data_IF_307180208577
#
_entry.id   IF_307180208577
#
_cell.length_a   1.000
_cell.length_b   1.000
_cell.length_c   1.000
_cell.angle_alpha   90.00
_cell.angle_beta   90.00
_cell.angle_gamma   90.00
#
_symmetry.space_group_name_H-M   'P 1'
#
loop_
_entity.id
_entity.type
_entity.pdbx_description
1 polymer ?
#
# COMPACT_ATOMS: atom_id res chain seq x y z
N UNK A 1 15.73 5.30 -13.28
CA UNK A 1 15.68 6.56 -12.42
C UNK A 1 15.46 6.09 -10.67
N UNK A 2 14.33 5.83 -10.47
CA UNK A 2 13.65 5.94 -9.25
C UNK A 2 14.52 4.54 -8.21
N UNK A 3 14.64 3.11 -9.11
CA UNK A 3 15.30 1.95 -8.36
C UNK A 3 17.07 2.58 -7.97
N UNK A 4 17.48 3.19 -8.65
CA UNK A 4 19.00 3.52 -8.94
C UNK A 4 19.03 4.86 -7.71
N UNK A 5 18.09 5.30 -7.24
CA UNK A 5 18.05 6.52 -6.03
C UNK A 5 17.96 5.23 -4.86
N UNK A 6 17.07 4.53 -4.96
CA UNK A 6 16.87 3.80 -3.41
C UNK A 6 18.07 2.91 -3.54
N UNK A 7 18.18 2.59 -4.29
CA UNK A 7 19.88 1.23 -4.48
C UNK A 7 20.78 2.47 -3.75
N UNK A 8 20.97 3.44 -3.69
CA UNK A 8 21.84 4.40 -3.51
C UNK A 8 21.64 5.11 -1.79
N UNK A 9 20.19 4.81 -1.63
CA UNK A 9 20.09 5.53 -0.23
C UNK A 9 20.53 4.14 0.61
N UNK A 10 19.87 3.07 0.06
CA UNK A 10 20.18 1.72 0.90
C UNK A 10 21.49 1.60 1.14
N UNK A 11 22.30 1.55 -0.15
CA UNK A 11 23.69 1.68 0.41
C UNK A 11 24.65 2.64 1.32
N UNK A 12 23.60 3.44 1.93
CA UNK A 12 23.79 4.53 2.99
C UNK A 12 23.20 3.87 4.35
N UNK A 13 22.64 3.17 4.10
CA UNK A 13 21.85 2.71 5.32
C UNK A 13 20.65 3.38 5.49
N UNK A 14 20.01 4.17 4.04
CA UNK A 14 18.54 4.61 4.69
C UNK A 14 17.60 3.73 4.52
N UNK A 15 16.67 3.43 4.81
CA UNK A 15 15.52 2.41 5.21
C UNK A 15 14.47 3.00 4.44
N UNK A 16 13.72 2.50 3.49
CA UNK A 16 12.61 3.20 2.55
C UNK A 16 11.11 2.18 2.79
N UNK A 17 10.13 2.76 1.88
CA UNK A 17 9.43 1.42 1.85
C UNK A 17 9.44 2.01 0.20
N UNK A 18 8.82 0.75 -0.07
CA UNK A 18 8.07 0.41 -1.63
C UNK A 18 6.82 1.02 -2.12
N UNK A 19 6.71 1.75 -2.96
CA UNK A 19 5.19 2.04 -3.51
C UNK A 19 4.71 1.49 -4.73
N UNK A 20 3.79 1.06 -5.19
CA UNK A 20 3.02 0.82 -6.62
C UNK A 20 2.03 1.55 -6.59
N UNK A 21 1.52 2.43 -7.35
CA UNK A 21 0.05 3.00 -8.12
C UNK A 21 -0.41 1.92 -8.85
N UNK A 22 -1.55 1.37 -8.73
CA UNK A 22 -1.82 0.73 -10.13
C UNK A 22 -3.72 1.03 -10.52
N UNK A 23 -3.95 0.44 -11.43
CA UNK A 23 -5.23 0.82 -11.76
C UNK A 23 -5.71 1.82 -12.92
N UNK A 24 -3.95 2.59 -13.84
CA UNK A 24 -4.06 3.42 -14.40
C UNK A 24 -4.03 2.39 -16.16
N UNK A 25 -3.30 2.52 -16.75
CA UNK A 25 -3.24 1.88 -18.72
C UNK A 25 -2.04 0.52 -18.62
N UNK A 26 -1.99 0.53 -17.02
CA UNK A 26 -0.67 -0.81 -17.12
C UNK A 26 -1.79 -2.15 -17.52
N UNK A 27 -0.96 -3.03 -17.82
CA UNK A 27 -1.42 -4.29 -17.65
C UNK A 27 -0.98 -4.93 -16.95
N UNK A 28 -1.31 -6.22 -16.30
CA UNK A 28 -0.99 -7.40 -15.70
C UNK A 28 0.92 -7.82 -15.73
N UNK A 29 0.87 -7.92 -17.13
CA UNK A 29 2.56 -8.57 -17.13
C UNK A 29 2.99 -6.78 -16.35
N UNK A 30 2.73 -5.75 -17.13
CA UNK A 30 3.31 -4.78 -16.54
C UNK A 30 3.35 -4.31 -14.77
N UNK A 31 2.51 -4.92 -14.31
CA UNK A 31 2.19 -5.03 -13.04
C UNK A 31 3.23 -6.11 -12.44
N UNK A 32 3.48 -7.32 -12.64
CA UNK A 32 4.20 -7.85 -12.32
C UNK A 32 5.64 -7.67 -12.55
N UNK A 33 6.09 -7.32 -13.49
CA UNK A 33 7.30 -6.60 -14.11
C UNK A 33 7.71 -5.36 -12.76
N UNK A 34 6.82 -4.74 -12.81
CA UNK A 34 6.77 -3.75 -11.37
C UNK A 34 7.42 -4.60 -10.52
N UNK A 35 6.73 -5.84 -9.82
CA UNK A 35 7.12 -6.19 -8.86
C UNK A 35 8.18 -6.64 -8.86
N UNK A 36 8.60 -7.62 -9.66
CA UNK A 36 9.84 -8.44 -9.80
C UNK A 36 11.03 -7.29 -9.43
N UNK A 37 10.98 -5.94 -10.40
CA UNK A 37 11.87 -5.24 -10.22
C UNK A 37 12.03 -4.42 -8.91
N UNK A 38 11.27 -4.58 -7.56
CA UNK A 38 11.35 -4.35 -6.79
C UNK A 38 11.93 -5.60 -5.60
N UNK A 39 11.49 -7.13 -6.27
CA UNK A 39 11.82 -7.79 -5.40
C UNK A 39 13.81 -8.12 -5.93
N UNK A 40 13.72 -8.04 -7.41
CA UNK A 40 15.50 -8.03 -7.15
C UNK A 40 16.40 -6.49 -6.73
N UNK A 41 15.76 -5.43 -6.65
CA UNK A 41 16.42 -4.39 -5.57
C UNK A 41 16.56 -4.95 -4.23
N UNK A 42 15.29 -5.44 -3.17
CA UNK A 42 15.15 -6.35 -2.43
C UNK A 42 16.18 -6.97 -1.79
N UNK A 43 16.46 -8.47 -2.67
CA UNK A 43 17.43 -8.72 -2.86
C UNK A 43 19.13 -8.60 -2.45
N UNK A 44 18.79 -7.69 -3.01
CA UNK A 44 20.08 -6.93 -3.68
C UNK A 44 20.67 -5.98 -2.41
N UNK A 45 19.75 -5.17 -1.65
CA UNK A 45 19.90 -3.88 -0.80
C UNK A 45 19.26 -4.20 0.69
N UNK A 46 18.65 -5.03 0.71
CA UNK A 46 17.64 -5.49 1.82
C UNK A 46 17.21 -4.19 2.70
N UNK A 47 16.54 -3.27 1.84
CA UNK A 47 16.29 -1.61 2.16
C UNK A 47 14.83 -1.41 2.23
N UNK A 48 13.90 -2.50 1.78
CA UNK A 48 12.53 -2.29 1.45
C UNK A 48 12.38 -2.41 3.08
N UNK A 49 11.32 -1.61 3.69
CA UNK A 49 11.09 -2.29 5.35
C UNK A 49 9.45 -2.90 4.93
N UNK A 50 8.83 -1.98 4.11
CA UNK A 50 7.22 -2.56 3.53
C UNK A 50 6.68 -2.38 2.17
N UNK A 51 5.77 -3.04 1.16
CA UNK A 51 5.63 -2.54 0.09
C UNK A 51 4.03 -2.17 0.14
N UNK A 52 3.72 -1.14 -0.33
CA UNK A 52 2.71 -0.20 -0.17
C UNK A 52 1.98 -0.51 -1.59
N UNK A 53 0.95 -1.07 -2.10
CA UNK A 53 0.13 -1.17 -3.30
C UNK A 53 -0.82 -0.28 -2.85
N UNK A 54 -1.71 0.94 -4.19
CA UNK A 54 -2.05 1.53 -3.75
C UNK A 54 -3.17 2.08 -4.81
N UNK A 55 -4.87 2.34 -5.30
CA UNK A 55 -4.97 1.91 -6.42
C UNK A 55 -5.26 3.51 -6.68
N UNK A 56 -5.08 3.44 -8.19
CA UNK A 56 -5.01 5.34 -8.74
C UNK A 56 -6.41 5.20 -8.49
N UNK A 57 -7.11 6.72 -7.91
CA UNK A 57 -8.37 7.39 -8.18
C UNK A 57 -8.34 8.20 -9.09
N UNK A 58 -9.52 7.65 -10.29
CA UNK A 58 -9.51 8.31 -11.28
C UNK A 58 -10.46 9.82 -11.38
N UNK A 59 -11.10 10.11 -10.12
CA UNK A 59 -11.64 11.28 -10.05
C UNK A 59 -10.98 12.67 -10.04
N UNK A 60 -11.77 13.37 -10.83
CA UNK A 60 -11.02 14.99 -11.14
C UNK A 60 -9.75 14.89 -11.61
N UNK A 61 -9.19 13.66 -12.18
CA UNK A 61 -7.95 13.56 -13.04
C UNK A 61 -8.37 13.93 -14.48
N UNK A 62 -6.83 14.32 -15.44
CA UNK A 62 -6.83 14.79 -16.73
C UNK A 62 -7.59 13.36 -17.06
N UNK A 63 -6.87 11.91 -16.87
CA UNK A 63 -6.81 11.00 -17.59
C UNK A 63 -8.57 10.09 -17.72
N UNK A 64 -9.64 10.90 -16.27
CA UNK A 64 -10.62 10.74 -16.41
C UNK A 64 -11.15 11.80 -17.48
N UNK A 65 -11.05 12.63 -17.69
CA UNK A 65 -11.66 14.49 -18.42
C UNK A 65 -11.68 13.51 -20.12
N UNK A 66 -10.01 13.05 -20.25
CA UNK A 66 -10.10 12.33 -21.51
C UNK A 66 -10.43 10.86 -21.41
N UNK A 67 -11.50 10.48 -20.69
CA UNK A 67 -12.11 9.27 -20.91
C UNK A 67 -11.11 8.23 -20.92
N UNK A 68 -9.83 8.26 -20.66
CA UNK A 68 -8.89 6.79 -20.66
C UNK A 68 -8.93 5.74 -19.24
N UNK A 69 -9.85 6.74 -18.47
CA UNK A 69 -9.88 5.79 -17.12
C UNK A 69 -11.53 6.21 -16.24
N UNK A 70 -11.84 6.02 -16.14
CA UNK A 70 -13.81 6.26 -15.64
C UNK A 70 -13.63 5.92 -14.86
N UNK A 71 -13.31 4.87 -14.14
CA UNK A 71 -13.88 4.00 -12.79
C UNK A 71 -12.20 3.49 -11.55
N UNK A 72 -12.02 3.88 -10.48
CA UNK A 72 -11.54 3.51 -9.59
C UNK A 72 -11.35 1.49 -10.29
N UNK A 73 -9.72 1.20 -9.92
CA UNK A 73 -9.79 -0.28 -10.21
C UNK A 73 -10.45 -1.23 -9.24
N UNK A 74 -11.44 -0.61 -8.33
CA UNK A 74 -12.06 -1.94 -7.55
C UNK A 74 -11.36 -2.71 -6.57
N UNK A 75 -12.38 -3.18 -5.77
CA UNK A 75 -11.54 -3.29 -4.52
C UNK A 75 -11.00 -5.33 -4.97
N UNK A 76 -11.56 -5.91 -5.92
CA UNK A 76 -10.83 -6.67 -6.26
C UNK A 76 -9.48 -7.17 -6.60
N UNK A 77 -9.29 -6.27 -7.11
CA UNK A 77 -7.82 -5.93 -8.02
C UNK A 77 -6.82 -5.42 -6.40
N UNK A 78 -7.26 -5.29 -5.34
CA UNK A 78 -6.40 -4.62 -4.35
C UNK A 78 -6.44 -5.98 -3.74
N UNK A 79 -7.09 -7.24 -3.40
CA UNK A 79 -6.85 -8.49 -3.17
C UNK A 79 -5.77 -8.79 -3.55
N UNK A 80 -6.09 -9.46 -5.03
CA UNK A 80 -5.32 -10.01 -5.91
C UNK A 80 -4.00 -9.33 -5.90
N UNK A 81 -3.75 -8.03 -5.76
CA UNK A 81 -2.34 -7.76 -5.66
C UNK A 81 -1.87 -7.84 -4.07
N UNK A 82 -2.39 -7.78 -3.04
CA UNK A 82 -1.75 -8.16 -1.68
C UNK A 82 -2.16 -9.42 -2.37
N UNK A 83 -2.52 -10.27 -2.65
CA UNK A 83 -2.05 -11.69 -1.95
C UNK A 83 -0.92 -12.17 -3.34
N UNK A 84 -0.60 -11.87 -4.16
CA UNK A 84 0.20 -11.84 -5.18
C UNK A 84 1.56 -10.99 -4.81
N UNK A 85 1.48 -9.84 -4.03
CA UNK A 85 2.83 -9.29 -3.23
C UNK A 85 2.84 -10.11 -1.86
N UNK A 86 2.06 -11.00 -1.26
CA UNK A 86 2.35 -11.64 -0.20
C UNK A 86 3.31 -12.59 -0.79
N UNK A 87 3.06 -13.74 -1.78
CA UNK A 87 3.60 -15.01 -2.13
C UNK A 87 4.51 -14.24 -2.73
N UNK A 88 5.03 -13.32 -3.73
CA UNK A 88 6.03 -12.95 -4.68
C UNK A 88 7.22 -12.17 -2.91
N UNK A 89 6.84 -11.48 -1.87
CA UNK A 89 7.83 -10.75 -1.29
C UNK A 89 8.07 -11.65 0.26
N UNK A 90 7.31 -13.02 0.16
CA UNK A 90 7.10 -13.95 1.12
C UNK A 90 8.66 -13.49 2.30
N UNK A 91 9.79 -13.63 2.15
CA UNK A 91 11.08 -13.94 2.70
C UNK A 91 11.76 -12.59 2.52
N UNK A 92 11.27 -11.64 1.77
CA UNK A 92 11.99 -10.05 1.03
C UNK A 92 11.49 -9.35 1.78
N UNK A 93 10.43 -8.75 1.68
CA UNK A 93 9.33 -8.03 2.56
C UNK A 93 8.41 -8.31 2.89
N UNK A 94 9.00 -7.71 4.98
CA UNK A 94 8.08 -8.44 5.68
C UNK A 94 6.99 -8.05 6.05
N UNK A 95 6.50 -6.49 5.34
CA UNK A 95 5.31 -5.46 5.86
C UNK A 95 4.50 -5.55 4.55
N UNK A 96 2.97 -5.43 4.61
CA UNK A 96 1.91 -5.24 2.84
C UNK A 96 1.47 -4.37 3.85
N UNK A 97 1.01 -3.44 3.00
CA UNK A 97 0.01 -2.14 3.63
C UNK A 97 -1.24 -2.43 3.25
N UNK A 98 -2.42 -2.21 4.37
CA UNK A 98 -3.61 -2.44 3.32
C UNK A 98 -4.27 -1.53 2.66
N UNK A 99 -4.12 -0.04 2.11
CA UNK A 99 -4.28 1.22 1.50
C UNK A 99 -5.35 1.30 1.57
N UNK A 100 -5.78 1.15 2.87
CA UNK A 100 -7.32 1.76 3.08
C UNK A 100 -7.53 3.45 2.87
N UNK A 101 -6.71 4.38 2.54
CA UNK A 101 -6.70 5.53 1.79
C UNK A 101 -7.63 5.70 0.42
N UNK A 102 -7.86 4.98 -0.47
CA UNK A 102 -8.09 4.69 -1.67
C UNK A 102 -9.25 3.46 -1.74
N UNK A 103 -8.93 2.65 -1.00
CA UNK A 103 -9.87 1.56 -0.93
C UNK A 103 -11.55 0.98 0.14
N UNK A 104 -10.86 2.25 0.89
CA UNK A 104 -11.97 2.20 2.38
C UNK A 104 -11.74 1.34 3.48
N UNK A 105 -11.94 1.62 4.46
CA UNK A 105 -11.77 0.48 5.73
C UNK A 105 -12.26 -0.60 5.77
N UNK A 106 -13.46 -1.24 5.02
CA UNK A 106 -13.94 -2.90 4.85
C UNK A 106 -12.74 -3.61 4.05
N UNK A 107 -12.41 -2.51 2.55
CA UNK A 107 -11.41 -2.97 1.90
C UNK A 107 -9.89 -3.31 2.30
N UNK A 108 -9.39 -2.47 2.93
CA UNK A 108 -8.46 -2.75 3.84
C UNK A 108 -8.62 -3.90 4.78
N UNK A 109 -9.76 -4.45 5.79
CA UNK A 109 -9.82 -5.22 6.70
C UNK A 109 -9.72 -6.48 6.06
N UNK A 110 -10.75 -6.52 4.83
CA UNK A 110 -10.49 -7.85 3.64
C UNK A 110 -8.88 -7.76 3.74
N UNK A 111 -8.33 -7.05 3.20
CA UNK A 111 -6.82 -7.33 2.75
C UNK A 111 -5.67 -7.75 3.83
N UNK A 112 -6.32 -7.60 5.08
CA UNK A 112 -5.76 -8.45 5.86
C UNK A 112 -5.61 -9.95 6.03
N UNK A 113 -6.72 -10.09 5.45
CA UNK A 113 -7.06 -11.59 5.59
C UNK A 113 -6.28 -12.42 3.54
N UNK A 114 -5.86 -11.31 3.13
CA UNK A 114 -5.56 -11.78 1.93
C UNK A 114 -3.60 -12.35 1.90
N UNK A 115 -3.60 -11.09 2.88
CA UNK A 115 -1.87 -10.99 3.38
C UNK A 115 -1.49 -9.45 3.71
N UNK A 116 -1.95 -8.75 3.76
CA UNK A 116 -1.70 -7.77 4.35
C UNK A 116 -1.31 -7.88 5.83
N UNK A 117 -0.44 -7.14 6.59
CA UNK A 117 0.16 -7.03 8.19
C UNK A 117 -0.07 -6.08 8.46
N UNK A 118 -0.06 -4.96 8.09
CA UNK A 118 -0.05 -3.19 7.81
C UNK A 118 -0.94 -2.83 7.91
N UNK A 119 -2.38 -2.24 8.55
CA UNK A 119 -3.53 -1.40 8.46
C UNK A 119 -2.98 0.19 7.28
N UNK A 120 -2.21 0.76 8.17
CA UNK A 120 -1.37 1.49 7.56
C UNK A 120 -1.98 2.69 9.09
N UNK A 121 -1.28 3.67 8.81
CA UNK A 121 -1.39 4.95 9.86
C UNK A 121 -2.07 6.24 9.73
N UNK A 122 -2.77 6.71 10.99
CA UNK A 122 -3.89 8.12 10.77
C UNK A 122 -2.94 8.63 9.64
N UNK A 123 -3.56 9.37 8.84
CA UNK A 123 -2.88 10.56 7.83
C UNK A 123 -3.30 11.93 8.34
N UNK A 124 -2.33 12.80 8.26
CA UNK A 124 -1.98 14.21 8.67
C UNK A 124 -2.34 15.01 7.85
N UNK A 125 -2.88 15.42 7.13
CA UNK A 125 -2.89 16.50 5.71
C UNK A 125 -2.42 16.10 4.54
N UNK A 126 -3.37 14.83 4.41
CA UNK A 126 -3.05 14.03 3.05
C UNK A 126 -3.71 14.74 1.96
N UNK A 127 -3.53 15.55 1.02
CA UNK A 127 -4.26 16.33 -0.07
C UNK A 127 -4.37 15.89 -1.13
N UNK A 128 -3.40 15.17 -1.65
CA UNK A 128 -3.53 14.49 -3.09
C UNK A 128 -4.68 13.68 -3.45
N UNK A 129 -4.94 12.51 -2.54
CA UNK A 129 -6.90 11.87 -3.10
C UNK A 129 -7.80 12.76 -2.69
N UNK A 130 -7.51 13.71 -1.36
CA UNK A 130 -8.36 14.82 -1.33
C UNK A 130 -8.88 15.54 -2.18
N UNK A 131 -7.70 15.58 -3.28
CA UNK A 131 -7.73 16.37 -4.60
C UNK A 131 -8.71 16.09 -5.32
N UNK A 132 -8.81 14.35 -5.42
CA UNK A 132 -9.79 14.41 -6.41
C UNK A 132 -11.17 13.95 -6.07
N UNK A 133 -11.50 14.57 -4.74
CA UNK A 133 -13.04 14.92 -4.20
C UNK A 133 -13.18 13.02 -3.64
N UNK A 134 -12.02 12.48 -2.83
CA UNK A 134 -12.62 11.33 -2.27
C UNK A 134 -13.14 11.46 -1.14
N UNK A 135 -13.91 11.02 -0.66
CA UNK A 135 -14.93 11.67 1.30
C UNK A 135 -14.05 11.14 2.07
N UNK A 136 -13.81 11.88 3.22
CA UNK A 136 -12.68 11.77 4.50
C UNK A 136 -11.63 11.03 4.46
N UNK A 137 -10.45 11.43 4.12
CA UNK A 137 -9.26 10.71 4.59
C UNK A 137 -8.62 10.81 5.76
N UNK A 138 -9.64 11.24 6.65
CA UNK A 138 -9.42 11.09 8.28
C UNK A 138 -10.06 9.67 9.07
N UNK A 139 -8.83 8.83 9.40
CA UNK A 139 -8.97 7.96 10.51
C UNK A 139 -8.54 8.44 12.03
N UNK A 140 -9.38 7.56 12.74
CA UNK A 140 -9.09 7.56 14.09
C UNK A 140 -8.39 6.39 14.84
N UNK A 141 -7.01 6.42 15.34
CA UNK A 141 -6.52 5.22 16.06
C UNK A 141 -7.38 4.12 16.37
N UNK A 142 -8.53 4.75 16.59
CA UNK A 142 -9.80 3.56 17.38
C UNK A 142 -10.68 3.16 16.37
N UNK A 143 -10.88 4.29 15.54
CA UNK A 143 -11.52 3.18 14.27
C UNK A 143 -10.68 2.55 13.61
N UNK A 144 -9.04 2.47 13.76
CA UNK A 144 -8.21 1.63 12.98
C UNK A 144 -8.64 0.73 13.76
N UNK A 145 -8.21 0.30 15.27
CA UNK A 145 -8.03 -0.73 16.21
C UNK A 145 -9.47 -1.47 16.12
N UNK A 146 -10.53 -0.98 16.39
CA UNK A 146 -11.90 -1.58 15.97
C UNK A 146 -12.04 -2.23 14.85
N UNK A 147 -11.83 -2.22 13.74
CA UNK A 147 -11.83 -2.73 12.12
C UNK A 147 -11.09 -3.95 12.53
N UNK A 148 -9.68 -3.92 12.77
CA UNK A 148 -8.73 -4.77 13.30
C UNK A 148 -9.64 -5.52 14.08
N UNK A 149 -9.96 -5.32 14.92
CA UNK A 149 -10.64 -6.40 16.27
C UNK A 149 -11.76 -7.33 15.58
N UNK A 150 -12.62 -6.19 14.52
CA UNK A 150 -14.22 -6.92 14.03
C UNK A 150 -13.33 -8.37 13.39
N UNK A 151 -12.24 -8.38 12.53
CA UNK A 151 -12.09 -9.64 11.94
C UNK A 151 -11.24 -10.50 13.07
N UNK A 152 -11.09 -10.46 14.07
CA UNK A 152 -10.31 -11.43 15.16
C UNK A 152 -9.05 -11.16 15.05
N UNK A 153 -8.44 -10.26 14.45
CA UNK A 153 -7.06 -9.76 14.37
C UNK A 153 -6.56 -9.04 16.05
N UNK A 154 -4.74 -9.34 16.48
CA UNK A 154 -4.75 -8.43 17.41
C UNK A 154 -4.56 -7.16 16.59
N UNK A 155 -4.75 -6.02 17.49
CA UNK A 155 -4.45 -4.72 16.55
C UNK A 155 -2.94 -4.03 17.89
N UNK A 156 -2.02 -3.68 16.81
CA UNK A 156 -1.13 -3.14 17.45
C UNK A 156 -0.16 -2.17 16.93
N UNK A 157 -0.16 -1.23 17.59
CA UNK A 157 0.58 0.44 16.99
C UNK A 157 2.18 -0.11 17.02
N UNK A 158 2.63 0.60 15.90
CA UNK A 158 4.21 0.26 16.00
C UNK A 158 4.71 1.71 15.16
N UNK A 159 6.19 2.12 15.42
CA UNK A 159 6.87 3.23 14.92
C UNK A 159 6.85 2.85 13.29
N UNK A 160 7.53 3.83 12.68
CA UNK A 160 7.97 4.12 11.49
C UNK A 160 9.26 2.84 10.73
N UNK A 161 9.83 2.05 11.75
CA UNK A 161 10.57 0.99 11.58
C UNK A 161 9.66 0.17 11.78
N UNK A 162 8.60 -0.49 11.61
CA UNK A 162 7.72 -1.82 12.12
C UNK A 162 8.15 -2.19 13.69
N UNK A 163 8.49 -1.10 14.65
CA UNK A 163 8.81 -1.94 15.98
C UNK A 163 7.20 -1.19 16.31
N UNK A 164 6.89 -2.72 17.16
CA UNK A 164 5.48 -2.82 18.13
C UNK A 164 5.72 -1.98 19.35
N UNK A 165 4.66 -1.37 19.74
CA UNK A 165 5.27 -0.07 20.62
C UNK A 165 3.85 -0.42 21.94
N UNK A 166 2.69 -0.54 21.28
CA UNK A 166 1.51 -0.92 21.97
C UNK A 166 0.71 -1.71 21.66
N UNK A 167 0.12 -2.82 22.29
CA UNK A 167 -0.54 -3.93 22.17
C UNK A 167 -2.20 -3.45 22.87
N UNK A 168 -3.54 -3.66 21.49
CA UNK A 168 -4.65 -2.82 22.30
C UNK A 168 -5.58 -3.76 22.08
#
# INVERSE_FOLDING_TARGET
>A
EWLRIMEEAHKLGIKSSATMMYGTLEDEEQQARHLMKIANLQEKTGGFMAFIPWSFEPNMTQMQSEGLIRYPSGGLRLLKMIAISRIMYHDLINHLQSSWLTNGIGMAQLALTYGADDFGGTLIGEEVVTATGARSTELTSNTIVSAIKQIGYSAHERDNFYRLLRKY
#
